data_IF_544473976363
#
_entry.id   IF_544473976363
#
_cell.length_a   1.000
_cell.length_b   1.000
_cell.length_c   1.000
_cell.angle_alpha   90.00
_cell.angle_beta   90.00
_cell.angle_gamma   90.00
#
_symmetry.space_group_name_H-M   'P 1'
#
loop_
_entity.id
_entity.type
_entity.pdbx_description
1 polymer ?
#
# COMPACT_ATOMS: atom_id res chain seq x y z
N UNK A 1 19.67 14.32 -1.81
CA UNK A 1 18.23 14.26 -2.12
C UNK A 1 17.61 12.78 -2.68
N UNK A 2 17.14 12.22 -2.02
CA UNK A 2 16.35 10.96 -2.48
C UNK A 2 14.77 11.31 -3.11
N UNK A 3 14.80 10.74 -4.03
CA UNK A 3 13.48 10.63 -4.89
C UNK A 3 12.42 9.80 -3.88
N UNK A 4 11.21 10.86 -3.78
CA UNK A 4 10.01 10.35 -2.95
C UNK A 4 9.96 8.86 -4.18
N UNK A 5 9.76 8.04 -3.44
CA UNK A 5 8.72 6.49 -4.26
C UNK A 5 7.48 6.71 -4.11
N UNK A 6 6.46 5.97 -4.59
CA UNK A 6 5.35 5.59 -4.29
C UNK A 6 5.07 3.80 -4.17
N UNK A 7 4.32 3.46 -3.62
CA UNK A 7 4.05 2.42 -3.33
C UNK A 7 2.30 2.46 -3.50
N UNK A 8 2.11 0.84 -4.14
CA UNK A 8 0.33 0.48 -4.04
C UNK A 8 1.00 -0.44 -3.03
N UNK A 9 -0.15 -1.12 -2.23
CA UNK A 9 -0.37 -1.99 -1.15
C UNK A 9 -1.86 -2.54 -1.15
N UNK A 10 -1.87 -3.91 -1.26
CA UNK A 10 -3.36 -4.58 -1.62
C UNK A 10 -3.88 -4.24 0.16
N UNK A 11 -4.67 -4.44 0.33
CA UNK A 11 -5.84 -4.44 1.68
C UNK A 11 -6.46 -5.84 1.99
N UNK A 12 -6.51 -6.89 0.93
CA UNK A 12 -7.41 -7.77 1.06
C UNK A 12 -7.04 -9.17 1.37
N UNK A 13 -6.84 -9.81 2.71
CA UNK A 13 -6.15 -10.40 3.78
C UNK A 13 -7.52 -11.87 3.73
N UNK A 14 -7.22 -12.81 2.93
CA UNK A 14 -8.01 -13.89 2.93
C UNK A 14 -9.62 -13.50 2.58
N UNK A 15 -9.68 -12.66 1.46
CA UNK A 15 -11.16 -12.58 0.72
C UNK A 15 -11.71 -11.04 1.83
N UNK A 16 -10.87 -10.77 2.95
CA UNK A 16 -11.69 -9.43 3.64
C UNK A 16 -10.83 -8.09 3.18
N UNK A 17 -11.70 -7.48 3.05
CA UNK A 17 -10.91 -5.98 3.14
C UNK A 17 -10.65 -5.48 3.99
N UNK A 18 -9.40 -4.90 4.45
CA UNK A 18 -9.34 -4.51 5.43
C UNK A 18 -8.31 -3.33 5.97
N UNK A 19 -8.96 -2.38 4.64
CA UNK A 19 -8.53 -1.48 4.42
C UNK A 19 -8.48 -0.15 5.90
N UNK A 20 -9.75 -0.71 5.97
CA UNK A 20 -9.92 0.44 7.68
C UNK A 20 -9.50 -0.02 8.45
N UNK A 21 -8.94 -0.65 8.83
CA UNK A 21 -7.94 -1.46 9.67
C UNK A 21 -6.64 -0.70 9.32
N UNK A 22 -6.30 -0.64 8.10
CA UNK A 22 -5.07 -0.02 8.18
C UNK A 22 -4.71 1.63 8.21
N UNK A 23 -6.32 2.42 7.82
CA UNK A 23 -6.45 3.18 8.25
C UNK A 23 -6.63 3.77 9.96
N UNK A 24 -7.19 3.50 10.44
CA UNK A 24 -7.34 3.24 11.77
C UNK A 24 -6.23 2.96 12.71
N UNK A 25 -5.13 1.88 12.31
CA UNK A 25 -3.98 1.68 12.95
C UNK A 25 -2.65 2.55 12.83
N UNK A 26 -2.99 3.32 11.24
CA UNK A 26 -2.04 4.02 11.08
C UNK A 26 -0.23 2.97 10.35
N UNK A 27 -0.97 1.92 10.10
CA UNK A 27 0.16 1.05 9.42
C UNK A 27 -0.88 0.27 8.51
N UNK A 28 0.34 0.18 7.22
CA UNK A 28 -0.13 -0.60 6.09
C UNK A 28 1.16 -1.63 6.08
N UNK A 29 0.82 -3.17 5.25
CA UNK A 29 1.78 -3.93 5.32
C UNK A 29 1.08 -5.34 4.29
N UNK A 30 1.83 -6.27 4.77
CA UNK A 30 1.40 -7.76 4.26
C UNK A 30 1.15 -8.70 5.25
N UNK A 31 0.25 -9.82 5.21
CA UNK A 31 0.07 -11.02 5.69
C UNK A 31 0.37 -11.93 5.68
N UNK A 32 1.44 -12.10 4.89
CA UNK A 32 2.39 -13.29 4.37
C UNK A 32 3.45 -13.45 5.29
N UNK A 33 4.05 -14.67 6.06
CA UNK A 33 5.17 -15.11 7.34
C UNK A 33 6.23 -15.10 6.27
N UNK A 34 7.08 -14.60 6.68
CA UNK A 34 8.38 -14.10 6.08
C UNK A 34 8.75 -15.84 5.54
N UNK A 35 8.61 -17.02 6.18
CA UNK A 35 8.63 -18.21 5.18
C UNK A 35 7.82 -18.24 3.88
N UNK A 36 7.28 -17.74 4.18
CA UNK A 36 6.00 -18.31 2.88
C UNK A 36 6.21 -16.88 1.80
N UNK A 37 6.65 -15.92 1.89
CA UNK A 37 6.82 -14.59 1.20
C UNK A 37 8.31 -13.60 1.19
N UNK A 38 9.36 -13.94 1.35
CA UNK A 38 10.56 -13.48 1.71
C UNK A 38 10.71 -12.36 1.01
N UNK A 39 10.24 -12.41 -0.50
CA UNK A 39 10.67 -11.06 -1.26
C UNK A 39 9.68 -10.09 -0.92
N UNK A 40 8.20 -10.72 -0.38
CA UNK A 40 7.37 -9.31 -0.16
C UNK A 40 8.07 -8.45 1.20
N UNK A 41 8.20 -9.33 2.35
CA UNK A 41 8.97 -8.78 3.48
C UNK A 41 10.64 -8.18 3.21
N UNK A 42 11.22 -8.43 2.06
CA UNK A 42 12.77 -7.89 1.63
C UNK A 42 11.92 -6.51 1.41
N UNK A 43 10.77 -6.45 0.28
CA UNK A 43 9.86 -5.34 -0.74
C UNK A 43 9.44 -4.32 0.76
N UNK A 44 8.93 -4.93 1.41
CA UNK A 44 8.48 -3.66 2.73
C UNK A 44 9.85 -3.25 3.85
N UNK A 45 10.86 -3.93 3.65
CA UNK A 45 11.85 -3.37 4.48
C UNK A 45 12.30 -2.31 3.43
N UNK A 46 12.40 -2.49 2.09
CA UNK A 46 13.00 -1.44 1.03
C UNK A 46 12.18 0.08 1.09
N UNK A 47 11.27 0.32 1.78
CA UNK A 47 10.59 1.44 1.51
C UNK A 47 11.04 2.23 2.57
N UNK A 48 11.27 3.67 2.66
CA UNK A 48 11.89 4.04 3.68
C UNK A 48 11.25 5.52 4.10
N UNK A 49 11.00 6.32 5.28
CA UNK A 49 10.34 7.21 5.55
C UNK A 49 10.39 8.75 4.56
N UNK A 50 9.55 8.90 4.38
CA UNK A 50 8.80 9.85 3.28
C UNK A 50 8.14 9.31 1.61
N UNK A 51 8.32 7.94 1.56
CA UNK A 51 7.87 7.23 0.58
C UNK A 51 6.25 7.44 0.83
N UNK A 52 5.71 7.74 -0.25
CA UNK A 52 4.26 7.92 -0.40
C UNK A 52 3.46 6.13 -0.52
N UNK A 53 2.21 5.69 -0.18
CA UNK A 53 1.89 4.69 -0.15
C UNK A 53 0.53 4.82 -0.24
N UNK A 54 -0.46 4.05 -1.05
CA UNK A 54 -1.79 3.89 -1.55
C UNK A 54 -2.20 2.45 -1.04
N UNK A 55 -3.46 2.95 -0.81
CA UNK A 55 -4.00 1.11 -0.49
C UNK A 55 -5.21 1.02 -1.63
N UNK A 56 -4.76 -0.02 -2.39
CA UNK A 56 -5.48 -0.42 -3.38
C UNK A 56 -6.40 -1.45 -3.05
N UNK A 57 -7.56 -1.49 -3.17
CA UNK A 57 -8.26 -2.91 -2.93
C UNK A 57 -9.46 -3.55 -3.78
N UNK A 58 -9.46 -3.05 -5.14
CA UNK A 58 -10.21 -3.41 -6.04
C UNK A 58 -9.51 -4.59 -7.23
N UNK A 59 -10.52 -4.85 -8.15
CA UNK A 59 -10.28 -5.73 -8.51
C UNK A 59 -9.51 -5.27 -10.27
N UNK A 60 -8.60 -6.83 -10.40
CA UNK A 60 -7.80 -6.52 -11.46
C UNK A 60 -8.35 -6.08 -12.88
N UNK A 61 -7.45 -5.45 -13.38
CA UNK A 61 -7.58 -5.37 -14.89
C UNK A 61 -8.59 -4.34 -15.29
N UNK A 62 -9.23 -3.69 -14.26
CA UNK A 62 -10.14 -2.86 -14.41
C UNK A 62 -9.64 -1.10 -13.80
N UNK A 63 -10.40 -0.34 -13.21
CA UNK A 63 -9.92 1.12 -12.95
C UNK A 63 -9.22 0.91 -11.40
N UNK A 64 -8.37 1.17 -11.34
CA UNK A 64 -7.80 1.26 -9.73
C UNK A 64 -8.75 1.85 -8.13
N UNK A 65 -9.40 1.67 -7.81
CA UNK A 65 -9.79 2.05 -6.23
C UNK A 65 -8.46 1.69 -5.45
N UNK A 66 -8.53 3.26 -5.09
CA UNK A 66 -7.66 3.45 -4.31
C UNK A 66 -8.17 4.52 -2.37
N UNK A 67 -8.21 3.23 -1.91
CA UNK A 67 -8.88 3.43 -0.13
C UNK A 67 -8.07 4.42 0.66
N UNK A 68 -7.12 5.22 0.48
CA UNK A 68 -6.04 5.74 1.39
C UNK A 68 -4.86 6.28 0.90
N UNK A 69 -4.33 7.51 1.26
CA UNK A 69 -3.23 7.67 0.87
C UNK A 69 -2.22 8.26 1.83
N UNK A 70 -0.83 7.58 2.51
CA UNK A 70 -0.52 7.88 3.35
C UNK A 70 1.29 8.42 3.31
N UNK A 71 1.55 8.92 3.98
CA UNK A 71 3.26 9.21 3.93
C UNK A 71 3.99 7.90 5.00
N UNK A 72 5.24 7.44 4.56
CA UNK A 72 5.69 6.39 5.65
C UNK A 72 6.36 7.20 6.59
N UNK A 73 6.12 6.99 7.93
CA UNK A 73 6.72 7.83 8.92
C UNK A 73 8.17 7.37 9.54
N UNK A 74 8.80 6.33 9.41
CA UNK A 74 9.49 5.48 9.96
C UNK A 74 10.33 5.15 8.90
N UNK A 75 11.45 4.64 9.02
CA UNK A 75 12.27 3.59 8.17
C UNK A 75 11.97 1.90 8.78
N UNK A 76 12.35 1.78 9.90
CA UNK A 76 11.59 0.73 10.66
C UNK A 76 10.81 -0.11 10.28
N UNK A 77 10.64 -1.03 9.84
CA UNK A 77 9.64 -1.99 9.53
C UNK A 77 8.68 -2.26 10.94
N UNK A 78 7.60 -2.89 10.94
CA UNK A 78 7.14 -2.90 12.21
C UNK A 78 6.34 -4.57 11.69
N UNK A 79 7.20 -6.14 13.03
CA UNK A 79 7.21 -7.34 12.65
C UNK A 79 5.18 -7.40 13.13
N UNK A 80 4.95 -8.64 13.64
CA UNK A 80 3.85 -8.80 13.72
C UNK A 80 3.04 -7.79 14.16
N UNK A 81 2.19 -7.11 13.89
CA UNK A 81 0.94 -6.69 14.62
C UNK A 81 -0.09 -6.70 14.38
N UNK A 82 -1.22 -6.77 15.41
CA UNK A 82 -2.45 -6.92 15.11
C UNK A 82 -3.22 -5.36 14.87
N UNK A 83 -3.89 -5.12 14.04
CA UNK A 83 -4.58 -3.92 13.11
C UNK A 83 -6.21 -4.13 13.82
N UNK A 84 -6.74 -5.06 14.84
CA UNK A 84 -7.91 -5.04 14.80
C UNK A 84 -8.55 -6.02 13.85
N UNK A 85 -8.16 -7.06 13.15
CA UNK A 85 -8.89 -7.82 11.70
C UNK A 85 -8.32 -8.95 12.84
N UNK A 86 -9.08 -10.30 12.14
CA UNK A 86 -8.97 -11.30 12.27
C UNK A 86 -7.29 -11.74 11.49
N UNK A 87 -7.14 -11.04 10.75
CA UNK A 87 -5.53 -11.44 10.08
C UNK A 87 -4.23 -10.25 10.83
N UNK A 88 -3.52 -10.46 10.93
CA UNK A 88 -2.06 -9.97 11.31
C UNK A 88 -1.67 -9.54 10.20
N UNK A 89 -1.04 -7.87 10.23
CA UNK A 89 -0.10 -7.43 9.56
C UNK A 89 1.25 -8.50 10.27
N UNK A 90 2.37 -9.49 9.40
CA UNK A 90 3.64 -10.00 9.58
C UNK A 90 4.27 -9.24 9.46
N UNK A 91 4.34 -8.02 8.30
CA UNK A 91 5.59 -7.19 7.58
C UNK A 91 4.69 -5.55 6.98
N UNK A 92 5.05 -4.26 7.63
CA UNK A 92 4.38 -3.46 7.17
C UNK A 92 5.42 -2.32 7.94
N UNK A 93 4.89 -0.99 7.79
CA UNK A 93 5.62 0.26 7.78
C UNK A 93 4.89 1.25 8.84
N UNK A 94 4.93 2.19 9.45
CA UNK A 94 4.24 3.37 10.31
C UNK A 94 3.90 4.18 9.00
N UNK A 95 2.24 4.48 8.55
CA UNK A 95 2.09 5.63 7.92
C UNK A 95 1.13 6.65 8.70
N UNK A 96 1.49 7.49 8.03
CA UNK A 96 0.81 8.77 8.10
C UNK A 96 -0.20 9.17 7.29
N UNK A 97 -1.31 8.90 7.42
CA UNK A 97 -2.63 8.46 6.35
C UNK A 97 -3.27 10.44 6.21
N UNK A 98 -2.72 10.62 5.16
CA UNK A 98 -3.24 12.27 4.80
C UNK A 98 -4.24 12.23 4.26
N UNK A 99 -4.77 11.45 3.17
CA UNK A 99 -6.38 11.06 2.48
C UNK A 99 -7.04 9.73 2.85
N UNK A 100 -8.03 9.61 3.41
CA UNK A 100 -8.75 8.58 3.93
C UNK A 100 -9.94 8.18 3.00
N UNK A 101 -10.18 9.20 2.40
CA UNK A 101 -11.28 8.73 1.33
C UNK A 101 -11.17 7.86 0.26
N UNK A 102 -12.33 7.30 -0.40
CA UNK A 102 -11.78 6.28 -1.02
C UNK A 102 -12.42 6.86 -2.89
N UNK A 103 -11.60 6.66 -3.69
CA UNK A 103 -11.85 7.34 -5.12
C UNK A 103 -11.36 5.82 -6.43
N UNK A 104 -11.35 6.51 -7.62
CA UNK A 104 -11.15 5.43 -8.31
C UNK A 104 -10.06 6.52 -9.27
N UNK A 105 -9.09 5.67 -9.73
CA UNK A 105 -8.05 6.07 -11.51
C UNK A 105 -8.57 5.26 -11.66
N UNK A 106 -9.10 5.74 -13.41
CA UNK A 106 -9.02 5.38 -14.46
C UNK A 106 -8.05 4.14 -14.98
N UNK A 107 -8.24 3.23 -15.37
CA UNK A 107 -7.66 2.52 -16.20
C UNK A 107 -6.38 2.73 -17.02
N UNK A 108 -5.34 2.62 -15.91
CA UNK A 108 -4.25 3.53 -16.89
C UNK A 108 -3.77 2.88 -18.38
N UNK A 109 -3.11 3.39 -19.11
CA UNK A 109 -2.68 2.64 -20.92
C UNK A 109 -1.43 1.57 -20.28
N UNK A 110 -1.47 1.07 -21.18
CA UNK A 110 -0.69 -0.19 -21.75
C UNK A 110 -0.04 -1.20 -20.34
N UNK A 111 0.61 -2.27 -20.47
CA UNK A 111 0.10 -3.11 -20.08
C UNK A 111 1.10 -3.32 -18.73
N UNK A 112 0.79 -3.19 -17.64
CA UNK A 112 1.47 -3.45 -16.20
C UNK A 112 0.78 -3.73 -14.83
N UNK A 113 0.48 -5.29 -15.12
CA UNK A 113 0.87 -5.89 -14.11
C UNK A 113 1.07 -6.04 -12.91
N UNK A 114 2.17 -5.06 -12.15
CA UNK A 114 2.73 -5.34 -11.07
C UNK A 114 1.39 -4.79 -9.65
N UNK A 115 0.09 -4.50 -10.39
CA UNK A 115 -0.46 -4.06 -9.35
C UNK A 115 -1.61 -5.18 -8.98
N UNK A 116 -0.99 -6.42 -9.03
CA UNK A 116 -1.60 -7.81 -8.67
C UNK A 116 -1.19 -7.81 -7.77
N UNK A 117 -0.22 -7.62 -7.43
CA UNK A 117 1.27 -7.90 -6.16
C UNK A 117 0.22 -7.87 -4.76
N UNK A 118 0.71 -7.63 -3.55
CA UNK A 118 0.41 -7.59 -2.48
C UNK A 118 1.19 -6.04 -1.87
N UNK A 119 2.52 -6.20 -2.75
CA UNK A 119 2.92 -4.37 -2.76
C UNK A 119 3.90 -3.98 -3.71
N UNK A 120 3.67 -3.16 -4.05
CA UNK A 120 4.60 -2.86 -5.50
C UNK A 120 4.89 -1.59 -5.50
N UNK A 121 6.01 -1.40 -6.43
CA UNK A 121 6.19 0.23 -6.52
C UNK A 121 5.36 0.66 -8.11
N UNK A 122 5.03 1.82 -7.81
CA UNK A 122 4.09 2.73 -8.83
C UNK A 122 4.99 3.39 -10.04
N UNK A 123 4.73 3.07 -10.86
CA UNK A 123 5.50 4.25 -12.39
C UNK A 123 4.72 4.70 -13.19
N UNK A 124 3.75 4.50 -13.06
CA UNK A 124 2.85 4.99 -14.45
C UNK A 124 2.33 6.66 -14.27
N UNK A 125 2.75 7.13 -15.07
CA UNK A 125 2.80 8.43 -14.80
C UNK A 125 1.13 9.14 -14.54
N UNK A 126 0.29 8.60 -15.10
CA UNK A 126 -1.17 9.24 -14.47
C UNK A 126 -1.95 8.14 -13.39
N UNK A 127 -1.23 7.18 -12.78
CA UNK A 127 -1.74 6.93 -11.04
C UNK A 127 -0.77 7.80 -10.57
N UNK A 128 0.56 8.44 -10.74
CA UNK A 128 1.71 9.39 -9.73
C UNK A 128 0.67 10.53 -10.15
N UNK A 129 0.13 11.05 -10.85
CA UNK A 129 -0.29 12.38 -10.98
C UNK A 129 -1.82 12.60 -10.06
N UNK A 130 -2.43 11.47 -10.52
CA UNK A 130 -3.54 11.36 -9.19
C UNK A 130 -3.73 11.44 -7.87
N UNK A 131 -2.51 10.29 -7.73
CA UNK A 131 -2.34 9.99 -6.02
C UNK A 131 -1.47 11.78 -5.39
N UNK A 132 -0.84 12.07 -6.27
CA UNK A 132 -0.11 13.54 -5.86
C UNK A 132 -1.07 14.32 -5.40
N UNK A 133 -2.21 14.53 -6.52
CA UNK A 133 -3.29 15.90 -6.62
C UNK A 133 -3.78 15.63 -4.98
N UNK A 134 -4.07 14.74 -4.68
CA UNK A 134 -4.60 14.28 -3.53
C UNK A 134 -3.76 14.20 -2.11
N UNK A 135 -2.53 14.37 -2.01
CA UNK A 135 -1.81 15.10 -1.12
C UNK A 135 -1.43 16.69 -1.10
N UNK A 136 -2.15 17.11 0.57
CA UNK A 136 -2.21 18.86 0.62
C UNK A 136 -0.79 19.18 0.91
#
# INVERSE_FOLDING_TARGET
MGKVAIYGIGANFGGIDISKNFLHSGVAGVGWDQADAPDLHNYIDSIEKGDIIYIKSCNFGNDICVKGIGIVTDNASVGTFNIGSKYPINRGKQIDWLDKSTFVIPKPYGKNNVRSNSVYREFHPDVIKEILKRIP
#
